data_IF_950640790809
#
_entry.id   IF_950640790809
#
_cell.length_a   1.000
_cell.length_b   1.000
_cell.length_c   1.000
_cell.angle_alpha   90.00
_cell.angle_beta   90.00
_cell.angle_gamma   90.00
#
_symmetry.space_group_name_H-M   'P 1'
#
loop_
_entity.id
_entity.type
_entity.pdbx_description
1 polymer ?
#
# COMPACT_ATOMS: atom_id res chain seq x y z
N UNK A 1 -35.65 -27.99 6.51
CA UNK A 1 -34.68 -28.28 6.70
C UNK A 1 -34.07 -27.83 5.00
N UNK A 2 -35.48 -27.82 3.84
CA UNK A 2 -34.39 -27.09 2.58
C UNK A 2 -34.20 -25.51 3.33
N UNK A 3 -35.17 -24.58 3.39
CA UNK A 3 -34.66 -22.93 3.90
C UNK A 3 -33.13 -23.21 4.55
N UNK A 4 -33.31 -24.08 5.62
CA UNK A 4 -31.75 -23.43 6.39
C UNK A 4 -30.88 -23.89 5.89
N UNK A 5 -31.15 -24.53 4.58
CA UNK A 5 -29.64 -25.04 3.93
C UNK A 5 -29.51 -23.88 2.72
N UNK A 6 -30.75 -23.21 1.93
CA UNK A 6 -30.44 -22.20 1.31
C UNK A 6 -29.86 -21.07 1.98
N UNK A 7 -30.21 -20.77 3.06
CA UNK A 7 -29.52 -19.77 4.01
C UNK A 7 -28.24 -19.76 4.55
N UNK A 8 -27.51 -20.91 4.85
CA UNK A 8 -26.63 -21.33 4.96
C UNK A 8 -25.69 -21.06 3.75
N UNK A 9 -25.68 -21.71 2.03
CA UNK A 9 -25.64 -21.27 1.06
C UNK A 9 -25.39 -19.54 0.74
N UNK A 10 -26.35 -18.72 1.01
CA UNK A 10 -26.48 -17.48 0.85
C UNK A 10 -25.36 -16.90 1.77
N UNK A 11 -25.21 -17.34 2.89
CA UNK A 11 -24.12 -16.91 3.91
C UNK A 11 -22.49 -17.33 3.60
N UNK A 12 -22.38 -18.45 3.17
CA UNK A 12 -21.23 -18.88 2.43
C UNK A 12 -21.10 -18.43 1.16
N UNK A 13 -21.97 -18.07 0.13
CA UNK A 13 -21.39 -17.29 -0.91
C UNK A 13 -21.26 -15.29 -0.51
N UNK A 14 -21.90 -15.29 0.15
CA UNK A 14 -21.74 -13.92 0.78
C UNK A 14 -20.12 -13.48 1.44
N UNK A 15 -19.53 -14.53 2.38
CA UNK A 15 -18.68 -14.37 3.27
C UNK A 15 -17.54 -14.73 2.11
N UNK A 16 -17.45 -15.59 1.11
CA UNK A 16 -16.68 -15.29 -0.01
C UNK A 16 -16.70 -14.36 -0.98
N UNK A 17 -17.49 -13.60 -1.23
CA UNK A 17 -17.92 -12.35 -2.40
C UNK A 17 -16.91 -11.47 -1.65
N UNK A 18 -17.10 -11.09 -0.10
CA UNK A 18 -16.20 -10.33 0.15
C UNK A 18 -14.97 -10.15 0.68
N UNK A 19 -14.17 -11.60 0.40
CA UNK A 19 -12.81 -11.79 0.58
C UNK A 19 -12.55 -11.62 -0.71
N UNK A 20 -12.82 -11.67 -1.84
CA UNK A 20 -12.70 -11.72 -3.36
C UNK A 20 -12.71 -10.19 -4.25
N UNK A 21 -12.87 -9.07 -3.19
CA UNK A 21 -12.77 -8.12 -3.52
C UNK A 21 -11.29 -7.76 -3.12
N UNK A 22 -10.51 -8.20 -3.81
CA UNK A 22 -8.76 -8.03 -3.81
C UNK A 22 -8.77 -6.68 -4.36
N UNK A 23 -7.29 -5.60 -3.66
CA UNK A 23 -7.74 -4.03 -4.54
C UNK A 23 -7.24 -4.25 -6.01
N UNK A 24 -7.46 -3.93 -6.82
CA UNK A 24 -6.81 -4.10 -8.02
C UNK A 24 -5.30 -3.12 -7.98
N UNK A 25 -4.58 -2.99 -7.58
CA UNK A 25 -3.68 -2.44 -7.17
C UNK A 25 -2.44 -2.26 -8.99
N UNK A 26 -2.67 -3.34 -9.63
CA UNK A 26 -1.96 -3.70 -10.66
C UNK A 26 -2.84 -2.16 -11.67
N UNK A 27 -4.02 -1.96 -11.76
CA UNK A 27 -4.52 -0.56 -12.61
C UNK A 27 -4.23 0.18 -11.60
N UNK A 28 -3.99 0.78 -10.50
CA UNK A 28 -3.27 1.66 -9.71
C UNK A 28 -2.12 1.96 -9.98
N UNK A 29 -1.36 1.23 -10.48
CA UNK A 29 0.18 1.31 -11.11
C UNK A 29 0.07 1.45 -12.28
N UNK A 30 -0.66 1.20 -13.12
CA UNK A 30 -0.67 1.28 -14.40
C UNK A 30 -1.34 2.86 -14.86
N UNK A 31 -2.12 3.68 -13.90
CA UNK A 31 -2.52 4.77 -14.11
C UNK A 31 -1.73 5.77 -13.18
N UNK A 32 -0.30 5.06 -12.10
CA UNK A 32 0.71 5.72 -12.19
C UNK A 32 1.99 6.35 -12.77
N UNK A 33 1.82 5.31 -13.99
CA UNK A 33 2.62 5.65 -15.17
C UNK A 33 2.72 6.66 -16.16
N UNK A 34 1.66 7.12 -16.70
CA UNK A 34 1.31 8.09 -16.79
C UNK A 34 1.90 9.45 -16.49
N UNK A 35 1.20 9.60 -14.96
CA UNK A 35 1.24 10.64 -14.20
C UNK A 35 2.82 10.52 -14.00
N UNK A 36 3.94 9.59 -14.13
CA UNK A 36 5.30 9.65 -13.56
C UNK A 36 6.27 10.98 -14.19
N UNK A 37 5.49 11.31 -15.64
CA UNK A 37 6.30 12.13 -16.45
C UNK A 37 6.06 13.68 -16.11
N UNK A 38 4.65 13.72 -15.28
CA UNK A 38 4.12 15.15 -14.69
C UNK A 38 4.94 15.09 -12.80
N UNK A 39 5.08 13.66 -12.84
CA UNK A 39 5.37 13.81 -11.36
C UNK A 39 6.55 14.32 -10.71
N UNK A 40 7.42 15.36 -11.90
CA UNK A 40 8.39 16.11 -10.97
C UNK A 40 7.99 17.26 -9.97
N UNK A 41 6.54 17.39 -10.29
CA UNK A 41 5.61 18.80 -9.64
C UNK A 41 6.31 18.25 -7.85
N UNK A 42 7.00 19.48 -6.97
CA UNK A 42 6.88 19.65 -5.54
C UNK A 42 5.86 19.03 -5.24
N UNK A 43 4.44 18.98 -5.26
CA UNK A 43 3.28 18.53 -5.14
C UNK A 43 3.27 17.08 -4.22
N UNK A 44 3.80 16.45 -4.87
CA UNK A 44 4.33 15.22 -5.46
C UNK A 44 5.10 14.69 -3.91
N UNK A 45 6.16 15.35 -3.71
CA UNK A 45 6.92 14.73 -2.75
C UNK A 45 6.64 14.72 -1.44
N UNK A 46 5.99 14.07 -0.82
CA UNK A 46 5.43 13.85 0.57
C UNK A 46 6.69 14.35 1.26
N UNK A 47 7.25 15.41 1.51
CA UNK A 47 8.57 16.05 2.12
C UNK A 47 7.88 15.76 3.72
N UNK A 48 6.74 16.36 4.22
CA UNK A 48 6.10 15.70 5.49
C UNK A 48 7.00 14.20 6.07
N UNK A 49 6.15 13.45 5.39
CA UNK A 49 6.90 11.98 5.58
C UNK A 49 8.12 11.75 5.53
N UNK A 50 8.64 12.10 4.78
CA UNK A 50 9.96 11.72 3.96
C UNK A 50 10.90 12.26 5.12
N UNK A 51 10.57 13.74 5.73
CA UNK A 51 11.99 13.93 6.67
C UNK A 51 10.83 13.26 7.94
N UNK A 52 10.00 13.08 8.26
CA UNK A 52 9.58 12.70 9.67
C UNK A 52 10.37 11.21 9.68
N UNK A 53 9.74 10.22 8.72
CA UNK A 53 10.36 8.97 8.69
C UNK A 53 11.86 9.25 8.55
N UNK A 54 12.55 9.52 7.87
CA UNK A 54 13.90 9.83 7.84
C UNK A 54 14.82 10.09 8.97
N UNK A 55 13.86 10.68 10.16
CA UNK A 55 14.32 10.78 11.07
C UNK A 55 13.96 9.76 12.46
N UNK A 56 13.22 9.08 11.99
CA UNK A 56 12.66 7.95 12.91
C UNK A 56 13.48 6.83 12.87
N UNK A 57 13.23 6.67 11.50
CA UNK A 57 14.07 5.03 10.92
C UNK A 57 15.64 5.21 10.85
N UNK A 58 16.34 6.54 11.25
CA UNK A 58 17.85 6.74 10.62
C UNK A 58 19.07 6.22 11.51
N UNK A 59 18.47 5.06 12.32
CA UNK A 59 19.33 4.15 12.84
C UNK A 59 19.56 2.83 12.87
N UNK A 60 18.25 2.46 11.92
CA UNK A 60 18.15 1.26 10.86
C UNK A 60 18.11 1.11 9.40
N UNK A 61 17.72 2.08 9.28
CA UNK A 61 17.42 2.60 7.56
C UNK A 61 17.66 3.59 6.69
N UNK A 62 18.59 3.18 5.57
CA UNK A 62 18.85 4.54 5.11
C UNK A 62 18.10 4.90 3.92
N UNK A 63 17.00 5.61 4.85
CA UNK A 63 15.40 6.43 4.14
C UNK A 63 15.74 7.26 2.48
N UNK A 64 15.13 6.38 1.83
CA UNK A 64 14.59 7.02 0.53
C UNK A 64 13.43 7.60 -0.11
N UNK A 65 13.76 8.96 -0.08
CA UNK A 65 12.61 9.79 -0.08
C UNK A 65 11.56 9.02 -1.25
N UNK A 66 10.27 8.71 -0.77
CA UNK A 66 8.79 7.85 -1.55
C UNK A 66 8.33 8.93 -1.96
N UNK A 67 7.75 8.48 -3.25
CA UNK A 67 6.83 9.98 -4.38
C UNK A 67 4.98 9.43 -3.63
N UNK A 68 4.45 10.52 -4.31
CA UNK A 68 3.15 9.93 -3.71
C UNK A 68 2.20 8.93 -4.65
N UNK A 69 2.84 8.80 -5.87
CA UNK A 69 1.97 7.39 -6.31
C UNK A 69 2.69 6.24 -6.15
N UNK A 70 4.14 5.92 -5.22
CA UNK A 70 4.54 5.02 -4.88
C UNK A 70 3.98 4.27 -3.47
N UNK A 71 3.75 5.45 -3.03
CA UNK A 71 2.97 5.33 -1.35
C UNK A 71 1.65 4.69 -2.06
N UNK A 72 1.06 5.18 -2.66
CA UNK A 72 -0.26 4.59 -2.71
C UNK A 72 -0.58 3.14 -3.83
N UNK A 73 0.74 3.24 -4.28
CA UNK A 73 0.45 1.79 -4.94
C UNK A 73 1.30 0.98 -3.38
N UNK A 74 2.26 1.24 -2.72
CA UNK A 74 2.33 0.19 -1.51
C UNK A 74 1.39 0.38 -0.50
N UNK A 75 0.33 1.55 -0.32
CA UNK A 75 -0.71 1.11 0.44
C UNK A 75 -1.77 0.18 0.17
N UNK A 76 -1.94 -0.13 -1.54
CA UNK A 76 -2.51 -0.82 -1.89
C UNK A 76 -2.00 -2.34 -1.99
N UNK A 77 -0.95 -2.79 -2.37
CA UNK A 77 -0.30 -4.22 -2.46
C UNK A 77 -0.13 -4.15 -0.85
N UNK A 78 -0.22 -3.74 -0.13
CA UNK A 78 0.28 -3.95 1.19
C UNK A 78 -0.95 -3.67 2.07
N UNK A 79 -2.07 -3.70 1.75
CA UNK A 79 -3.46 -3.39 2.99
C UNK A 79 -3.15 -3.44 4.34
N UNK A 80 -3.11 -4.96 4.33
CA UNK A 80 -2.96 -5.75 5.62
C UNK A 80 -1.69 -5.47 6.57
N UNK A 81 -0.91 -4.63 6.04
CA UNK A 81 -0.19 -3.90 6.82
C UNK A 81 -0.22 -2.46 7.19
N UNK A 82 0.38 -2.37 8.54
CA UNK A 82 0.79 -0.97 8.93
C UNK A 82 1.15 0.28 8.07
N UNK A 83 0.80 1.31 7.76
CA UNK A 83 1.77 2.14 6.76
C UNK A 83 2.76 2.98 7.64
N UNK A 84 3.57 2.17 8.84
CA UNK A 84 4.92 3.09 9.42
C UNK A 84 5.61 3.55 8.88
N UNK A 85 6.84 3.73 9.03
CA UNK A 85 7.95 3.80 8.56
C UNK A 85 8.79 2.79 8.26
N UNK A 86 8.49 1.88 9.46
CA UNK A 86 9.59 0.54 9.59
C UNK A 86 9.26 -0.05 8.14
N UNK A 87 7.96 -0.47 8.48
CA UNK A 87 7.31 -0.95 7.23
C UNK A 87 7.18 -0.90 5.96
N UNK A 88 7.32 0.88 5.47
CA UNK A 88 7.56 1.58 4.36
C UNK A 88 8.86 1.25 4.36
N UNK A 89 10.14 1.33 4.70
CA UNK A 89 11.49 1.06 4.75
C UNK A 89 11.72 -0.15 4.60
N UNK A 90 11.14 -1.54 5.01
CA UNK A 90 11.36 -2.58 4.72
C UNK A 90 10.39 -3.07 3.42
N UNK A 91 9.37 -2.82 3.14
CA UNK A 91 8.61 -3.20 2.46
C UNK A 91 9.14 -2.29 0.90
N UNK A 92 9.66 -1.08 0.95
CA UNK A 92 10.30 -0.58 -0.28
C UNK A 92 11.91 -1.08 -0.87
N UNK A 93 12.07 -1.80 0.24
CA UNK A 93 13.49 -2.44 -0.11
C UNK A 93 14.93 -1.61 0.24
N UNK A 94 14.36 -0.37 1.12
CA UNK A 94 15.41 0.54 1.44
C UNK A 94 16.20 -0.36 2.40
N UNK A 95 17.58 0.33 2.38
CA UNK A 95 19.09 -0.26 2.68
C UNK A 95 19.37 -0.12 4.49
N UNK A 96 19.37 -1.41 5.21
CA UNK A 96 19.65 -1.10 6.32
C UNK A 96 21.02 -1.08 6.61
N UNK A 97 21.45 0.19 7.59
CA UNK A 97 22.91 0.55 7.94
C UNK A 97 23.93 -0.36 8.61
N UNK A 98 23.02 -1.61 9.45
CA UNK A 98 23.90 -2.66 9.68
C UNK A 98 22.98 -4.18 9.09
#
# INVERSE_FOLDING_TARGET
MKSVCIFSLIIILCCLSIKAQRLNCSRLRENCRPCTRRLVDPINNLEFINRDCREKVRERWIWRDVRRCEMQIFACENHENRLDCENVARLTGMRRIR
#
